data_IF_201075250005
#
_entry.id   IF_201075250005
#
_cell.length_a   1.000
_cell.length_b   1.000
_cell.length_c   1.000
_cell.angle_alpha   90.00
_cell.angle_beta   90.00
_cell.angle_gamma   90.00
#
_symmetry.space_group_name_H-M   'P 1'
#
loop_
_entity.id
_entity.type
_entity.pdbx_description
1 polymer ?
#
# COMPACT_ATOMS: atom_id res chain seq x y z
N UNK A 1 19.78 27.00 13.74
CA UNK A 1 18.60 26.48 13.78
C UNK A 1 18.27 25.47 15.37
N UNK A 2 17.99 25.57 16.24
CA UNK A 2 17.28 24.78 17.37
C UNK A 2 16.66 23.71 16.72
N UNK A 3 17.01 22.23 17.03
CA UNK A 3 16.58 21.19 16.70
C UNK A 3 14.66 21.22 17.37
N UNK A 4 14.07 20.95 16.35
CA UNK A 4 12.41 20.38 17.49
C UNK A 4 12.43 19.33 17.95
N UNK A 5 12.07 19.04 18.73
CA UNK A 5 11.51 18.00 20.46
C UNK A 5 10.95 16.91 18.85
N UNK A 6 10.70 15.54 19.13
CA UNK A 6 9.93 14.64 18.45
C UNK A 6 8.77 14.67 19.40
N UNK A 7 7.86 14.57 18.32
CA UNK A 7 6.17 14.68 18.97
C UNK A 7 5.62 14.09 20.00
N UNK A 8 5.68 14.40 20.86
CA UNK A 8 5.01 14.22 22.01
C UNK A 8 4.49 12.40 22.08
N UNK A 9 4.00 11.95 23.24
CA UNK A 9 3.94 10.31 23.25
C UNK A 9 2.52 10.57 22.64
N UNK A 10 1.14 11.41 23.14
CA UNK A 10 0.08 11.37 22.95
C UNK A 10 -0.26 11.57 21.51
N UNK A 11 0.58 12.43 21.03
CA UNK A 11 0.68 13.12 19.17
C UNK A 11 1.01 11.67 18.51
N UNK A 12 1.73 10.96 18.41
CA UNK A 12 2.48 9.66 18.32
C UNK A 12 1.79 8.79 18.27
N UNK A 13 0.78 8.44 19.12
CA UNK A 13 -0.14 7.38 19.02
C UNK A 13 -1.40 7.95 18.57
N UNK A 14 -1.59 9.14 18.47
CA UNK A 14 -2.94 9.23 17.57
C UNK A 14 -2.68 9.14 16.38
N UNK A 15 -1.76 9.70 15.45
CA UNK A 15 -0.82 9.47 14.41
C UNK A 15 -0.41 7.67 13.95
N UNK A 16 -0.09 7.25 14.56
CA UNK A 16 -0.19 6.03 14.32
C UNK A 16 -1.36 4.89 13.97
N UNK A 17 -2.45 5.27 15.40
CA UNK A 17 -3.85 4.65 15.09
C UNK A 17 -4.30 4.97 13.92
N UNK A 18 -4.53 6.64 13.75
CA UNK A 18 -4.71 6.95 12.31
C UNK A 18 -4.89 6.01 11.24
N UNK A 19 -3.02 6.22 11.26
CA UNK A 19 -2.36 5.68 10.03
C UNK A 19 -2.70 3.95 9.75
N UNK A 20 -3.21 3.07 11.12
CA UNK A 20 -3.65 1.91 10.54
C UNK A 20 -4.84 1.59 9.95
N UNK A 21 -6.01 2.65 10.39
CA UNK A 21 -7.55 2.67 10.25
C UNK A 21 -7.50 3.09 8.78
N UNK A 22 -6.51 4.04 8.41
CA UNK A 22 -6.64 4.68 6.94
C UNK A 22 -5.67 3.64 6.17
N UNK A 23 -4.79 3.02 6.64
CA UNK A 23 -4.08 1.93 5.70
C UNK A 23 -5.35 0.52 5.86
N UNK A 24 -5.99 0.12 6.25
CA UNK A 24 -6.58 -0.78 6.20
C UNK A 24 -7.87 -0.37 5.17
N UNK A 25 -8.35 0.91 5.59
CA UNK A 25 -9.44 1.72 4.81
C UNK A 25 -9.27 1.55 3.26
N UNK A 26 -7.96 1.98 2.94
CA UNK A 26 -7.69 2.87 1.50
C UNK A 26 -7.02 1.55 0.34
N UNK A 27 -5.82 0.62 1.51
CA UNK A 27 -5.77 -1.00 0.54
C UNK A 27 -6.91 -1.26 0.36
N UNK A 28 -7.96 -1.51 1.00
CA UNK A 28 -9.20 -2.73 1.04
C UNK A 28 -10.12 -1.98 -0.32
N UNK A 29 -10.33 -0.70 -0.59
CA UNK A 29 -11.05 0.09 -1.30
C UNK A 29 -10.16 0.29 -2.63
N UNK A 30 -9.13 0.69 -2.38
CA UNK A 30 -8.32 0.17 -3.89
C UNK A 30 -7.72 -0.77 -4.42
N UNK A 31 -7.67 -1.99 -3.36
CA UNK A 31 -7.72 -3.23 -4.19
C UNK A 31 -8.79 -3.88 -4.24
N UNK A 32 -9.84 -3.56 -3.85
CA UNK A 32 -11.28 -4.28 -4.21
C UNK A 32 -11.38 -3.46 -5.59
N UNK A 33 -11.52 -2.20 -5.54
CA UNK A 33 -11.44 -1.23 -6.58
C UNK A 33 -10.81 -2.07 -8.00
N UNK A 34 -9.56 -2.61 -7.79
CA UNK A 34 -8.27 -3.21 -8.69
C UNK A 34 -9.18 -4.93 -9.26
N UNK A 35 -9.48 -5.69 -8.07
CA UNK A 35 -9.72 -6.14 -8.62
C UNK A 35 -11.08 -7.05 -8.97
N UNK A 36 -12.30 -5.84 -9.01
CA UNK A 36 -13.45 -5.62 -9.44
C UNK A 36 -13.20 -4.82 -10.83
N UNK A 37 -12.35 -4.18 -11.09
CA UNK A 37 -12.05 -3.47 -13.02
C UNK A 37 -11.57 -4.61 -13.19
N UNK A 38 -10.33 -5.71 -12.68
CA UNK A 38 -10.16 -6.99 -13.51
C UNK A 38 -11.43 -7.89 -13.74
N UNK A 39 -12.27 -8.24 -12.71
CA UNK A 39 -12.73 -9.10 -12.99
C UNK A 39 -14.20 -8.23 -13.98
N UNK A 40 -15.05 -7.25 -14.08
CA UNK A 40 -15.21 -6.56 -15.36
C UNK A 40 -14.68 -6.54 -16.69
N UNK A 41 -13.57 -6.36 -16.87
CA UNK A 41 -12.57 -7.13 -17.92
C UNK A 41 -12.36 -8.03 -18.52
N UNK A 42 -12.40 -9.25 -17.39
CA UNK A 42 -12.59 -10.63 -17.62
C UNK A 42 -14.31 -11.03 -18.01
N UNK A 43 -14.75 -10.80 -17.74
CA UNK A 43 -15.99 -10.63 -18.12
C UNK A 43 -16.36 -10.44 -19.60
N UNK A 44 -15.71 -9.23 -20.42
CA UNK A 44 -15.52 -8.94 -21.68
C UNK A 44 -15.74 -10.27 -22.69
N UNK A 45 -16.82 -10.69 -23.65
CA UNK A 45 -16.66 -11.63 -25.06
C UNK A 45 -15.19 -11.41 -25.57
N UNK A 46 -14.18 -11.98 -25.52
CA UNK A 46 -13.40 -12.97 -26.06
C UNK A 46 -13.79 -14.06 -26.16
N UNK A 47 -13.68 -14.03 -27.35
CA UNK A 47 -14.50 -15.34 -28.38
C UNK A 47 -13.89 -16.90 -27.35
N UNK A 48 -12.81 -17.09 -26.43
CA UNK A 48 -12.52 -18.17 -25.87
C UNK A 48 -12.98 -18.32 -24.31
N UNK A 49 -14.22 -19.12 -24.98
CA UNK A 49 -14.71 -20.17 -23.20
C UNK A 49 -13.71 -20.51 -22.41
N UNK A 50 -12.68 -20.99 -23.01
CA UNK A 50 -11.29 -21.75 -22.16
C UNK A 50 -11.08 -20.76 -20.68
N UNK A 51 -11.01 -19.29 -21.61
CA UNK A 51 -10.71 -17.94 -20.34
C UNK A 51 -11.84 -17.98 -19.29
N UNK A 52 -13.00 -18.35 -19.56
CA UNK A 52 -13.46 -17.62 -18.42
C UNK A 52 -13.72 -18.63 -16.95
N UNK A 53 -13.28 -19.88 -17.13
CA UNK A 53 -13.13 -21.15 -15.98
C UNK A 53 -11.86 -20.96 -14.91
N UNK A 54 -10.62 -20.14 -16.43
CA UNK A 54 -9.95 -19.83 -15.25
C UNK A 54 -9.45 -18.65 -14.29
N UNK A 55 -10.22 -17.39 -14.98
CA UNK A 55 -10.76 -16.30 -14.48
C UNK A 55 -11.39 -16.29 -13.08
N UNK A 56 -12.74 -17.17 -12.81
CA UNK A 56 -13.44 -17.34 -12.19
C UNK A 56 -12.67 -17.74 -10.47
N UNK A 57 -11.61 -18.88 -10.85
CA UNK A 57 -11.29 -19.76 -10.21
C UNK A 57 -10.04 -18.53 -9.73
N UNK A 58 -9.46 -17.39 -10.55
CA UNK A 58 -8.14 -16.54 -10.15
C UNK A 58 -8.54 -15.57 -9.14
N UNK A 59 -9.83 -15.56 -9.04
CA UNK A 59 -10.37 -14.12 -8.27
C UNK A 59 -10.42 -14.69 -6.38
N UNK A 60 -10.30 -15.84 -5.92
CA UNK A 60 -10.02 -16.17 -4.40
C UNK A 60 -8.55 -16.19 -4.44
N UNK A 61 -7.27 -17.03 -5.53
CA UNK A 61 -6.15 -16.42 -5.51
C UNK A 61 -5.85 -15.07 -5.40
N UNK A 62 -6.52 -14.24 -5.87
CA UNK A 62 -5.65 -12.73 -5.80
C UNK A 62 -6.69 -11.71 -4.73
N UNK A 63 -7.58 -12.18 -4.36
CA UNK A 63 -8.05 -11.86 -2.89
C UNK A 63 -6.78 -12.40 -1.57
N UNK A 64 -6.58 -13.82 -1.59
CA UNK A 64 -5.80 -14.20 -0.91
C UNK A 64 -4.24 -13.71 -1.19
N UNK A 65 -3.79 -13.68 -2.19
CA UNK A 65 -2.90 -12.75 -2.46
C UNK A 65 -2.50 -11.34 -2.17
N UNK A 66 -3.72 -10.71 -2.29
CA UNK A 66 -3.96 -8.65 -1.70
C UNK A 66 -4.20 -9.34 0.02
N UNK A 67 -4.95 -9.66 0.43
CA UNK A 67 -4.28 -9.80 2.15
C UNK A 67 -3.12 -10.40 2.56
N UNK A 68 -2.40 -11.39 1.81
CA UNK A 68 -1.26 -11.59 2.38
C UNK A 68 0.12 -10.07 1.95
N UNK A 69 -0.38 -9.60 0.63
CA UNK A 69 0.87 -8.76 0.05
C UNK A 69 0.90 -7.39 1.32
N UNK A 70 -0.90 -7.46 1.86
CA UNK A 70 -1.29 -5.86 2.47
C UNK A 70 -0.97 -6.26 3.97
N UNK A 71 -1.07 -7.62 4.18
CA UNK A 71 -0.88 -7.46 5.47
C UNK A 71 0.86 -7.96 5.88
N UNK A 72 1.64 -8.46 5.36
CA UNK A 72 2.93 -8.27 5.45
C UNK A 72 3.44 -6.70 5.01
N UNK A 73 3.27 -5.81 4.57
CA UNK A 73 3.34 -5.36 3.73
C UNK A 73 3.08 -3.87 5.31
N UNK A 74 1.90 -4.16 5.84
CA UNK A 74 1.50 -3.35 7.04
C UNK A 74 2.80 -3.08 8.05
N UNK A 75 2.87 -4.73 8.60
CA UNK A 75 3.86 -4.94 9.45
C UNK A 75 4.85 -4.38 9.18
N UNK A 76 5.60 -3.66 8.03
CA UNK A 76 6.68 -3.16 7.82
C UNK A 76 7.02 -1.87 7.58
N UNK A 77 5.26 -0.84 7.22
CA UNK A 77 4.80 0.33 7.12
C UNK A 77 4.54 0.97 8.85
N UNK A 78 4.04 -0.08 9.33
CA UNK A 78 3.87 0.31 11.11
C UNK A 78 4.85 0.54 11.25
N UNK A 79 5.82 -0.50 11.49
CA UNK A 79 7.51 -0.53 11.87
C UNK A 79 8.29 1.13 11.71
N UNK A 80 8.21 1.14 10.35
CA UNK A 80 8.72 2.51 9.67
C UNK A 80 8.34 3.99 10.36
N UNK A 81 6.75 3.52 9.84
CA UNK A 81 5.84 5.20 10.78
C UNK A 81 6.05 5.12 11.93
N UNK A 82 6.14 4.14 12.98
CA UNK A 82 6.41 4.39 14.18
C UNK A 82 8.15 5.01 14.77
N UNK A 83 8.71 4.48 13.57
CA UNK A 83 10.57 4.62 13.80
C UNK A 83 10.59 6.04 13.51
N UNK A 84 10.06 6.86 12.38
CA UNK A 84 9.61 8.01 11.63
C UNK A 84 9.47 8.91 12.94
N UNK A 85 8.07 8.58 13.48
CA UNK A 85 7.56 9.71 14.47
C UNK A 85 8.20 9.78 15.79
N UNK A 86 9.53 9.25 16.12
CA UNK A 86 10.70 9.24 16.89
C UNK A 86 11.99 10.18 16.50
N UNK A 87 11.93 10.95 15.72
CA UNK A 87 13.05 11.69 15.29
C UNK A 87 12.72 12.69 15.31
N UNK A 88 13.61 13.81 16.34
CA UNK A 88 13.59 15.14 16.12
C UNK A 88 13.06 15.67 14.82
N UNK A 89 12.89 16.90 14.69
CA UNK A 89 12.50 17.78 13.08
C UNK A 89 11.39 17.05 12.14
N UNK A 90 11.32 15.67 12.50
CA UNK A 90 10.52 15.02 11.94
C UNK A 90 9.23 15.82 10.90
N UNK A 91 8.59 16.70 11.88
CA UNK A 91 7.65 17.35 10.89
C UNK A 91 8.03 18.43 10.33
N UNK A 92 9.29 18.50 10.13
CA UNK A 92 9.87 19.63 8.75
C UNK A 92 10.77 18.76 7.86
N UNK A 93 10.78 17.72 8.30
CA UNK A 93 12.02 16.87 7.07
C UNK A 93 10.98 16.06 6.35
N UNK A 94 9.46 15.43 6.54
CA UNK A 94 8.99 15.02 5.99
C UNK A 94 8.68 14.51 5.07
N UNK A 95 9.31 14.10 4.51
CA UNK A 95 8.91 13.75 2.43
C UNK A 95 7.99 13.13 1.60
N UNK A 96 6.78 13.19 1.81
CA UNK A 96 5.80 12.31 1.26
C UNK A 96 5.96 11.61 -0.08
N UNK A 97 6.98 12.40 -0.58
CA UNK A 97 7.65 11.92 -1.95
C UNK A 97 8.16 10.23 -1.56
N UNK A 98 9.34 10.42 -0.71
CA UNK A 98 10.44 9.39 -0.44
C UNK A 98 9.37 8.12 0.15
N UNK A 99 8.36 8.57 1.02
CA UNK A 99 7.46 7.70 1.69
C UNK A 99 6.82 6.67 0.69
N UNK A 100 6.10 7.94 -0.10
CA UNK A 100 5.13 7.17 -1.07
C UNK A 100 5.99 5.95 -2.34
N UNK A 101 7.35 6.60 -2.39
CA UNK A 101 8.12 5.25 -3.14
C UNK A 101 8.31 4.66 -2.63
N UNK A 102 8.90 4.46 -1.22
CA UNK A 102 9.12 3.35 -0.34
C UNK A 102 8.41 2.54 -0.43
N UNK A 103 6.92 2.80 0.08
CA UNK A 103 5.76 2.43 0.43
C UNK A 103 4.89 1.69 -0.72
N UNK A 104 5.50 2.05 -2.02
CA UNK A 104 5.07 1.36 -3.41
C UNK A 104 6.28 0.34 -3.56
N UNK A 105 7.71 0.34 -3.32
CA UNK A 105 9.17 -0.73 -3.41
C UNK A 105 8.71 -1.65 -2.51
N UNK A 106 8.63 -1.48 -1.03
CA UNK A 106 8.00 -2.98 -0.67
C UNK A 106 6.62 -3.41 -0.88
N UNK A 107 6.22 -2.82 -1.37
CA UNK A 107 4.62 -3.82 -1.63
C UNK A 107 5.27 -4.25 -2.85
N UNK A 108 5.97 -4.14 -4.14
CA UNK A 108 6.59 -4.97 -4.86
C UNK A 108 7.60 -5.40 -4.49
N UNK A 109 8.53 -5.49 -3.62
CA UNK A 109 9.09 -6.49 -3.37
C UNK A 109 8.29 -7.87 -2.68
N UNK A 110 7.47 -7.30 -1.63
CA UNK A 110 6.85 -8.50 -0.82
C UNK A 110 6.12 -9.10 -2.20
N UNK A 111 5.44 -8.67 -3.00
CA UNK A 111 4.40 -9.39 -4.05
C UNK A 111 5.46 -10.27 -4.79
N UNK A 112 6.86 -10.00 -5.87
CA UNK A 112 7.83 -10.75 -5.65
C UNK A 112 8.39 -11.96 -5.03
N UNK A 113 8.45 -11.64 -3.93
CA UNK A 113 8.96 -12.88 -3.04
C UNK A 113 7.67 -14.25 -2.39
N UNK A 114 6.22 -13.13 -2.93
CA UNK A 114 5.52 -14.22 -2.51
C UNK A 114 5.30 -15.31 -3.69
N UNK A 115 5.20 -14.14 -4.78
CA UNK A 115 5.15 -15.23 -6.26
C UNK A 115 6.66 -16.07 -6.31
N UNK A 116 7.94 -16.01 -6.36
CA UNK A 116 8.92 -16.80 -6.58
C UNK A 116 8.58 -17.45 -4.79
N UNK A 117 8.16 -17.64 -3.72
CA UNK A 117 8.54 -18.65 -2.65
C UNK A 117 6.92 -19.46 -2.22
N UNK A 118 6.34 -19.55 -2.59
CA UNK A 118 5.30 -20.28 -2.08
C UNK A 118 3.40 -20.05 -3.27
N UNK A 119 3.39 -19.08 -4.01
CA UNK A 119 2.07 -19.07 -4.95
C UNK A 119 2.78 -19.17 -5.85
N UNK A 120 2.73 -20.15 -6.54
CA UNK A 120 2.99 -21.11 -7.82
C UNK A 120 1.48 -20.50 -8.79
N UNK A 121 0.27 -20.40 -8.28
CA UNK A 121 -0.84 -19.86 -9.04
C UNK A 121 -0.43 -18.09 -9.33
N UNK A 122 0.42 -17.67 -8.77
CA UNK A 122 0.16 -16.22 -8.92
C UNK A 122 1.78 -15.87 -10.05
N UNK A 123 2.57 -16.90 -10.05
CA UNK A 123 3.43 -17.08 -10.98
C UNK A 123 2.72 -17.43 -12.18
N UNK A 124 2.10 -18.14 -12.22
CA UNK A 124 1.31 -18.73 -13.55
C UNK A 124 0.61 -17.38 -14.04
N UNK A 125 0.07 -16.49 -13.09
CA UNK A 125 -1.05 -15.24 -13.34
C UNK A 125 -0.06 -14.10 -13.43
N UNK A 126 1.67 -14.30 -13.54
CA UNK A 126 2.23 -13.68 -13.83
C UNK A 126 2.82 -13.89 -15.59
N UNK A 127 3.33 -15.27 -15.88
CA UNK A 127 3.74 -15.34 -16.86
C UNK A 127 3.20 -15.73 -18.22
N UNK A 128 1.50 -16.40 -17.57
CA UNK A 128 0.95 -16.72 -18.72
C UNK A 128 -0.01 -15.30 -19.13
N UNK A 129 0.01 -14.47 -18.12
CA UNK A 129 -1.52 -13.36 -18.29
C UNK A 129 -0.73 -12.32 -18.73
N UNK A 130 0.32 -11.64 -19.35
CA UNK A 130 1.59 -10.57 -19.21
C UNK A 130 0.53 -9.30 -18.96
N UNK A 131 0.00 -9.00 -19.56
CA UNK A 131 -0.89 -7.60 -18.94
C UNK A 131 -1.41 -7.46 -17.13
N UNK A 132 -1.61 -8.59 -17.00
CA UNK A 132 -2.55 -8.92 -15.81
C UNK A 132 -1.56 -8.14 -14.32
N UNK A 133 0.10 -8.66 -14.44
CA UNK A 133 1.04 -8.47 -13.35
C UNK A 133 1.23 -6.94 -13.44
N UNK A 134 1.05 -6.30 -14.58
CA UNK A 134 1.41 -5.19 -14.65
C UNK A 134 0.55 -3.68 -13.79
N UNK A 135 -1.09 -4.42 -14.19
CA UNK A 135 -2.50 -3.62 -13.61
C UNK A 135 -2.46 -3.87 -12.46
N UNK A 136 -2.52 -5.01 -12.23
CA UNK A 136 -2.41 -5.34 -10.95
C UNK A 136 -1.55 -4.96 -9.46
N UNK A 137 -0.02 -5.30 -10.17
CA UNK A 137 1.32 -5.38 -9.65
C UNK A 137 2.41 -4.27 -9.95
N UNK A 138 1.89 -3.75 -10.86
CA UNK A 138 2.94 -2.63 -11.31
C UNK A 138 2.46 -0.97 -11.55
N UNK A 139 1.77 -0.67 -10.17
CA UNK A 139 1.32 0.72 -10.28
C UNK A 139 0.22 1.18 -10.75
N UNK A 140 -1.34 1.60 -10.37
CA UNK A 140 -1.27 2.85 -9.86
C UNK A 140 -1.47 2.83 -8.04
N UNK A 141 -2.50 2.02 -7.82
CA UNK A 141 -3.04 1.97 -6.16
C UNK A 141 -1.84 2.11 -5.29
N UNK A 142 -1.04 1.32 -5.00
CA UNK A 142 0.15 1.53 -3.80
C UNK A 142 0.68 2.87 -3.75
N UNK A 143 0.90 3.20 -5.00
CA UNK A 143 1.36 5.28 -5.16
C UNK A 143 0.45 5.64 -4.48
N UNK A 144 -0.95 5.57 -4.86
CA UNK A 144 -1.82 6.30 -4.00
C UNK A 144 -2.32 6.32 -2.65
N UNK A 145 -1.79 4.70 -2.65
CA UNK A 145 -2.54 4.56 -0.83
C UNK A 145 -0.72 5.03 -0.62
N UNK A 146 -0.01 5.38 -0.47
CA UNK A 146 1.10 5.58 0.24
C UNK A 146 1.23 7.29 0.27
N UNK A 147 1.46 7.80 -1.16
CA UNK A 147 0.97 9.39 -1.26
C UNK A 147 -0.30 9.89 0.10
N UNK A 148 -1.65 8.88 -0.15
CA UNK A 148 -2.48 9.20 0.66
C UNK A 148 -2.04 9.22 2.08
N UNK A 149 -1.14 8.17 2.57
CA UNK A 149 -1.15 8.13 3.73
C UNK A 149 0.13 8.86 4.47
N UNK A 150 0.86 9.02 3.56
CA UNK A 150 2.33 9.86 3.46
C UNK A 150 1.65 11.37 3.89
N UNK A 151 0.75 11.94 3.02
CA UNK A 151 -0.03 13.09 3.37
C UNK A 151 -0.63 13.62 4.67
N UNK A 152 -1.63 12.23 4.88
CA UNK A 152 -2.13 11.93 5.88
C UNK A 152 -1.32 12.63 7.83
N UNK A 153 0.12 11.61 7.45
CA UNK A 153 0.88 12.06 8.39
C UNK A 153 2.00 13.27 8.26
N UNK A 154 2.08 14.05 7.25
CA UNK A 154 2.78 15.00 7.05
C UNK A 154 0.94 16.55 7.43
N UNK A 155 0.44 16.02 7.19
CA UNK A 155 -1.11 17.22 7.92
C UNK A 155 -0.88 16.76 9.23
N UNK A 156 -0.93 16.03 9.80
CA UNK A 156 -1.25 15.63 11.41
C UNK A 156 0.18 15.84 12.03
N UNK A 157 1.13 16.24 11.30
CA UNK A 157 2.74 16.25 11.92
C UNK A 157 2.92 18.51 12.04
N UNK A 158 1.88 18.92 10.74
CA UNK A 158 2.31 20.45 11.05
C UNK A 158 1.04 21.10 11.84
N UNK A 159 -0.03 20.05 12.51
CA UNK A 159 -1.16 20.37 13.11
C UNK A 159 -0.44 20.56 14.66
N UNK A 160 0.49 19.35 14.68
CA UNK A 160 1.21 19.23 16.05
C UNK A 160 1.93 20.18 16.25
N UNK A 161 2.54 21.22 15.39
CA UNK A 161 3.70 22.23 15.81
C UNK A 161 2.78 23.04 16.49
N UNK A 162 3.50 24.21 17.18
CA UNK A 162 3.15 24.96 17.81
C UNK A 162 3.17 26.25 17.02
N UNK A 163 1.93 27.36 17.11
CA UNK A 163 1.82 28.24 16.27
C UNK A 163 3.04 29.24 15.64
N UNK A 164 3.68 29.53 17.01
CA UNK A 164 5.08 30.35 16.28
C UNK A 164 6.43 29.62 16.03
N UNK A 165 6.52 28.06 15.54
CA UNK A 165 7.21 27.52 14.54
C UNK A 165 6.48 26.90 13.27
N UNK A 166 5.78 27.27 13.05
CA UNK A 166 5.26 27.52 11.64
C UNK A 166 5.48 28.71 10.47
#
# INVERSE_FOLDING_TARGET
>A
MESLPPPSMRVRHAILQQFRRSYLLWNGLLSGLAIAILVWYWQQPTGDRLGFVAYTQSIPILLIASLLIHGISFYFQDRYTRNQLRRPNIAMEFRVLLYTIRFYLYNLAIAVLLSVVGFYPLLALLFFFWIYPVLLWLIPYHLLSGAILGWEIKRRLHAAMPEEEL
#
